data_IF_141304792935
#
_entry.id   IF_141304792935
#
_cell.length_a   1.000
_cell.length_b   1.000
_cell.length_c   1.000
_cell.angle_alpha   90.00
_cell.angle_beta   90.00
_cell.angle_gamma   90.00
#
_symmetry.space_group_name_H-M   'P 1'
#
loop_
_entity.id
_entity.type
_entity.pdbx_description
1 polymer ?
#
# COMPACT_ATOMS: atom_id res chain seq x y z
N UNK A 1 -5.79 26.92 24.49
CA UNK A 1 -5.32 26.39 23.77
C UNK A 1 -5.02 25.15 24.51
N UNK A 2 -3.70 24.51 24.35
CA UNK A 2 -2.98 23.62 24.25
C UNK A 2 -3.62 22.83 26.51
N UNK A 3 -2.94 24.09 26.72
CA UNK A 3 -3.49 23.31 28.36
C UNK A 3 -5.08 23.10 28.31
N UNK A 4 -6.03 24.03 27.50
CA UNK A 4 -7.05 23.77 27.87
C UNK A 4 -7.60 22.04 26.93
N UNK A 5 -7.38 21.57 26.02
CA UNK A 5 -7.28 20.59 25.84
C UNK A 5 -6.69 19.05 26.42
N UNK A 6 -5.12 19.47 26.72
CA UNK A 6 -4.57 18.40 27.58
C UNK A 6 -4.80 17.97 28.81
N UNK A 7 -5.40 19.29 29.48
CA UNK A 7 -5.53 19.37 30.92
C UNK A 7 -4.20 19.42 31.75
N UNK A 8 -4.67 18.45 32.81
CA UNK A 8 -3.53 18.33 33.51
C UNK A 8 -2.02 17.39 33.14
N UNK A 9 -2.12 16.83 32.12
CA UNK A 9 -1.28 15.82 31.26
C UNK A 9 -0.44 16.87 30.91
N UNK A 10 -0.90 18.17 30.11
CA UNK A 10 0.38 19.19 29.28
C UNK A 10 1.90 19.39 30.85
N UNK A 11 1.30 19.55 31.85
CA UNK A 11 2.27 19.58 32.71
C UNK A 11 3.63 18.97 33.11
N UNK A 12 3.44 17.47 32.84
CA UNK A 12 4.57 16.79 32.10
C UNK A 12 5.10 16.84 31.26
N UNK A 13 5.20 18.06 30.53
CA UNK A 13 6.01 18.49 29.20
C UNK A 13 6.81 19.57 29.24
N UNK A 14 7.73 19.65 29.08
CA UNK A 14 8.33 21.28 29.28
C UNK A 14 9.19 21.59 27.88
N UNK A 15 9.02 22.88 26.99
CA UNK A 15 9.33 23.11 26.30
C UNK A 15 10.64 22.88 25.89
N UNK A 16 11.19 22.64 24.45
CA UNK A 16 12.52 21.44 24.19
C UNK A 16 12.87 22.21 23.06
N UNK A 17 12.88 22.95 22.21
CA UNK A 17 13.36 23.52 20.99
C UNK A 17 12.33 25.36 21.17
N UNK A 18 13.00 25.94 20.18
CA UNK A 18 12.71 27.20 19.40
C UNK A 18 11.18 27.39 18.78
N UNK A 19 10.32 27.70 18.64
CA UNK A 19 9.15 27.95 18.18
C UNK A 19 9.33 28.04 16.81
N UNK A 20 9.45 26.86 15.44
CA UNK A 20 9.36 26.53 14.08
C UNK A 20 8.51 27.67 13.76
N UNK A 21 8.65 28.79 12.75
CA UNK A 21 7.35 29.62 12.38
C UNK A 21 7.89 29.03 10.86
N UNK A 22 6.83 29.23 10.34
CA UNK A 22 6.48 28.88 8.58
C UNK A 22 5.83 30.04 8.16
N UNK A 23 6.23 31.07 7.33
CA UNK A 23 5.29 31.82 6.37
C UNK A 23 4.70 30.87 5.63
N UNK A 24 2.98 31.38 5.72
CA UNK A 24 3.04 30.65 4.26
C UNK A 24 1.98 31.75 3.84
N UNK A 25 1.26 31.29 2.68
CA UNK A 25 0.15 32.55 2.13
C UNK A 25 -0.76 32.76 2.60
N UNK A 26 -0.85 33.67 3.31
CA UNK A 26 -1.95 34.81 3.71
C UNK A 26 -1.81 34.64 5.37
N UNK A 27 -0.72 33.94 5.95
CA UNK A 27 -0.98 33.73 7.10
C UNK A 27 0.17 32.74 7.59
N UNK A 28 0.39 33.14 9.02
CA UNK A 28 2.06 32.52 9.85
C UNK A 28 1.28 30.88 11.16
N UNK A 29 2.18 30.10 10.73
CA UNK A 29 2.02 29.08 11.06
C UNK A 29 3.31 28.17 12.24
N UNK A 30 3.03 28.10 13.36
CA UNK A 30 3.71 27.78 14.35
C UNK A 30 3.84 26.15 14.55
N UNK A 31 4.96 26.01 14.79
CA UNK A 31 5.34 25.04 15.42
C UNK A 31 5.70 24.62 16.69
N UNK A 32 5.28 24.33 17.95
CA UNK A 32 5.55 24.06 19.16
C UNK A 32 6.20 22.77 19.88
N UNK A 33 7.40 22.67 19.81
CA UNK A 33 7.82 21.26 20.47
C UNK A 33 7.77 20.96 21.81
N UNK A 34 7.39 20.22 22.75
CA UNK A 34 7.83 19.94 24.28
C UNK A 34 7.83 18.37 24.45
N UNK A 35 9.13 17.85 25.18
CA UNK A 35 9.61 16.84 25.64
C UNK A 35 8.96 16.83 26.91
N UNK A 36 8.69 15.36 27.56
CA UNK A 36 8.21 14.63 28.60
C UNK A 36 9.45 14.72 29.22
N UNK A 37 9.39 15.02 30.07
CA UNK A 37 10.20 15.38 31.64
C UNK A 37 10.62 13.84 31.89
N UNK A 38 9.65 12.69 32.36
CA UNK A 38 9.91 11.52 33.26
C UNK A 38 9.65 10.28 31.75
N UNK A 39 8.67 10.57 31.20
CA UNK A 39 8.68 9.19 30.18
C UNK A 39 10.14 9.05 28.79
N UNK A 40 10.81 8.18 29.07
CA UNK A 40 11.91 7.99 28.34
C UNK A 40 12.04 6.51 28.00
N UNK A 41 12.29 6.11 27.05
CA UNK A 41 12.40 4.67 26.51
C UNK A 41 13.95 4.60 26.14
N UNK A 42 14.71 3.94 26.58
CA UNK A 42 16.18 4.24 26.85
C UNK A 42 16.87 5.51 26.46
N UNK A 43 17.15 5.66 24.70
CA UNK A 43 17.56 7.14 24.04
C UNK A 43 16.51 7.85 23.51
N UNK A 44 15.47 6.97 23.22
CA UNK A 44 13.98 7.72 23.14
C UNK A 44 13.38 8.96 24.12
N UNK A 45 13.00 9.93 23.30
CA UNK A 45 12.25 10.65 23.80
C UNK A 45 10.79 11.00 23.61
N UNK A 46 9.93 11.20 24.81
CA UNK A 46 8.00 11.52 24.18
C UNK A 46 8.20 12.72 23.92
N UNK A 47 7.71 13.27 22.96
CA UNK A 47 7.87 14.88 22.61
C UNK A 47 6.29 14.81 22.09
N UNK A 48 5.76 16.17 22.56
CA UNK A 48 4.55 16.52 21.57
C UNK A 48 4.75 17.98 21.21
N UNK A 49 4.23 17.61 19.78
CA UNK A 49 4.08 18.60 18.99
C UNK A 49 3.06 19.51 18.60
N UNK A 50 2.48 20.61 18.92
CA UNK A 50 1.42 21.80 18.99
C UNK A 50 1.78 22.43 17.32
N UNK A 51 0.71 22.27 16.65
CA UNK A 51 0.19 22.72 15.03
C UNK A 51 -0.73 23.99 15.47
N UNK A 52 0.04 25.68 15.14
CA UNK A 52 -0.45 26.24 15.54
C UNK A 52 -1.07 27.11 13.88
N UNK A 53 -2.18 27.34 13.55
CA UNK A 53 -2.10 28.24 12.26
C UNK A 53 -2.94 29.17 12.16
N UNK A 54 -2.23 30.18 12.18
CA UNK A 54 -2.20 31.75 12.73
C UNK A 54 -2.88 31.46 14.12
N UNK A 55 -4.19 31.63 14.33
CA UNK A 55 -4.99 32.07 15.58
C UNK A 55 -4.87 30.61 16.34
N UNK A 56 -5.07 29.65 15.51
CA UNK A 56 -5.61 28.15 16.19
C UNK A 56 -5.34 27.04 16.40
N UNK A 57 -5.58 26.76 17.32
CA UNK A 57 -4.62 24.90 17.50
C UNK A 57 -5.38 23.89 16.15
N UNK A 58 -4.70 23.52 15.41
CA UNK A 58 -4.70 22.49 14.29
C UNK A 58 -4.25 21.19 14.33
N UNK A 59 -3.43 20.92 15.37
CA UNK A 59 -2.71 19.84 15.65
C UNK A 59 -1.80 19.41 16.85
N UNK A 60 -2.58 18.48 17.42
CA UNK A 60 -1.75 18.43 18.65
C UNK A 60 -1.24 16.37 18.17
N UNK A 61 0.04 16.35 18.35
CA UNK A 61 0.94 15.30 17.86
C UNK A 61 1.82 14.61 18.92
N UNK A 62 1.78 13.23 19.29
CA UNK A 62 2.84 13.22 20.15
C UNK A 62 3.75 12.44 19.62
N UNK A 63 4.85 12.38 19.52
CA UNK A 63 5.51 10.95 19.08
C UNK A 63 6.98 10.46 19.86
N UNK A 64 7.13 9.41 19.65
CA UNK A 64 8.60 9.00 20.36
C UNK A 64 9.45 9.90 19.37
N UNK A 65 10.89 10.57 20.18
CA UNK A 65 11.81 11.24 18.99
C UNK A 65 12.83 9.70 19.44
N UNK A 66 13.68 9.49 18.35
CA UNK A 66 14.54 8.74 18.29
C UNK A 66 15.88 9.26 17.77
N UNK A 67 16.77 8.97 18.69
CA UNK A 67 17.89 9.87 18.07
C UNK A 67 18.45 9.54 16.73
N UNK A 68 19.27 10.28 16.03
CA UNK A 68 19.83 10.39 14.57
C UNK A 68 21.35 9.06 15.25
N UNK A 69 21.85 9.04 16.47
CA UNK A 69 22.94 8.29 16.55
C UNK A 69 21.98 6.57 16.56
N UNK A 70 21.11 6.24 17.06
CA UNK A 70 20.37 5.16 16.90
C UNK A 70 20.18 4.62 15.65
N UNK A 71 19.64 5.83 14.83
CA UNK A 71 19.02 5.56 13.47
C UNK A 71 20.68 5.18 12.74
N UNK A 72 21.03 5.79 12.60
CA UNK A 72 22.93 5.34 12.35
C UNK A 72 23.19 3.71 12.47
N UNK A 73 22.94 3.45 13.92
CA UNK A 73 23.66 1.77 14.32
C UNK A 73 23.32 0.92 13.51
N UNK A 74 21.15 1.16 13.62
CA UNK A 74 19.99 0.31 13.08
C UNK A 74 20.54 0.48 11.59
N UNK A 75 20.65 1.49 11.12
CA UNK A 75 20.81 1.50 9.40
C UNK A 75 22.20 0.37 8.97
N UNK A 76 23.33 0.58 9.94
CA UNK A 76 24.65 0.09 9.87
C UNK A 76 24.82 -1.35 10.00
N UNK A 77 24.01 -1.47 10.84
CA UNK A 77 23.69 -2.93 11.53
C UNK A 77 22.41 -3.66 10.16
N UNK A 78 22.14 -3.06 9.50
CA UNK A 78 21.18 -3.71 8.18
C UNK A 78 21.71 -2.99 7.13
N UNK A 79 22.40 -2.63 6.88
CA UNK A 79 23.15 -2.37 5.46
C UNK A 79 23.56 -3.05 4.58
N UNK A 80 23.90 -4.52 4.96
CA UNK A 80 24.04 -5.52 4.23
C UNK A 80 22.82 -6.09 3.66
N UNK A 81 21.86 -6.27 4.44
CA UNK A 81 20.30 -6.85 4.22
C UNK A 81 19.32 -6.00 3.47
N UNK A 82 19.60 -4.48 3.51
CA UNK A 82 19.21 -3.20 2.04
C UNK A 82 20.24 -3.54 1.02
N UNK A 83 21.54 -3.65 1.00
CA UNK A 83 22.17 -4.24 -0.34
C UNK A 83 21.47 -5.24 -1.03
N UNK A 84 21.66 -6.41 -0.18
CA UNK A 84 20.77 -7.47 -0.57
C UNK A 84 19.76 -7.41 -1.50
N UNK A 85 18.86 -7.09 -0.26
CA UNK A 85 17.70 -6.51 -0.87
C UNK A 85 17.17 -5.69 -1.86
N UNK A 86 18.10 -4.40 -2.28
CA UNK A 86 17.81 -3.80 -3.14
C UNK A 86 18.58 -4.49 -4.75
N UNK A 87 19.78 -5.33 -4.43
CA UNK A 87 19.94 -6.18 -5.91
C UNK A 87 18.96 -7.01 -6.22
N UNK A 88 18.20 -7.99 -5.45
CA UNK A 88 17.05 -8.77 -5.55
C UNK A 88 15.94 -7.75 -6.28
N UNK A 89 15.93 -7.06 -5.79
CA UNK A 89 14.60 -5.74 -6.79
C UNK A 89 15.26 -5.46 -8.24
N UNK A 90 16.46 -4.69 -8.63
CA UNK A 90 16.69 -4.98 -9.79
C UNK A 90 16.72 -6.52 -10.45
N UNK A 91 17.34 -7.01 -10.10
CA UNK A 91 17.05 -8.87 -10.62
C UNK A 91 15.62 -8.79 -11.33
N UNK A 92 14.94 -8.69 -9.91
CA UNK A 92 13.78 -9.00 -10.29
C UNK A 92 12.87 -8.37 -11.33
N UNK A 93 13.52 -6.69 -11.20
CA UNK A 93 12.93 -5.48 -11.71
C UNK A 93 13.27 -6.51 -13.99
N UNK A 94 14.02 -6.02 -13.75
CA UNK A 94 15.54 -6.91 -14.92
C UNK A 94 14.45 -7.74 -15.61
N UNK A 95 14.36 -9.54 -14.28
CA UNK A 95 13.67 -10.40 -15.42
C UNK A 95 12.35 -10.29 -15.48
N UNK A 96 11.61 -9.74 -14.60
CA UNK A 96 10.17 -9.84 -15.14
C UNK A 96 9.61 -8.64 -15.37
N UNK A 97 9.70 -7.77 -15.45
CA UNK A 97 9.68 -6.43 -16.00
C UNK A 97 10.34 -6.26 -17.53
N UNK A 98 11.64 -6.40 -17.50
CA UNK A 98 12.08 -6.11 -19.09
C UNK A 98 12.43 -7.16 -19.62
N UNK A 99 12.01 -8.44 -18.94
CA UNK A 99 12.42 -10.13 -20.05
C UNK A 99 11.30 -10.27 -19.78
N UNK A 100 9.94 -10.61 -18.93
CA UNK A 100 9.19 -10.73 -18.75
C UNK A 100 7.71 -9.86 -19.84
N UNK A 101 7.52 -9.44 -18.86
CA UNK A 101 6.60 -7.97 -19.78
C UNK A 101 6.69 -7.34 -20.76
N UNK A 102 7.99 -6.98 -20.96
CA UNK A 102 8.47 -6.22 -22.12
C UNK A 102 8.64 -6.72 -23.60
N UNK A 103 9.97 -8.12 -23.10
CA UNK A 103 10.24 -9.06 -24.36
C UNK A 103 9.08 -9.98 -24.17
N UNK A 104 8.46 -10.28 -23.60
CA UNK A 104 7.27 -11.43 -23.50
C UNK A 104 6.19 -10.69 -24.69
N UNK A 105 6.04 -9.27 -23.84
CA UNK A 105 4.72 -8.74 -24.61
C UNK A 105 5.01 -8.29 -26.20
N UNK A 106 6.30 -8.01 -26.95
CA UNK A 106 7.36 -8.33 -27.94
C UNK A 106 6.98 -9.47 -28.81
N UNK A 107 7.34 -10.41 -28.03
CA UNK A 107 7.04 -11.72 -28.64
C UNK A 107 5.69 -12.21 -28.54
N UNK A 108 4.75 -12.10 -27.89
CA UNK A 108 3.51 -12.53 -28.14
C UNK A 108 2.82 -11.50 -29.13
N UNK A 109 3.32 -10.11 -29.29
CA UNK A 109 2.55 -9.04 -30.56
C UNK A 109 2.97 -9.78 -31.52
N UNK A 110 4.10 -10.10 -31.58
CA UNK A 110 4.84 -11.13 -33.27
C UNK A 110 3.96 -12.07 -33.43
N UNK A 111 3.26 -12.72 -32.66
CA UNK A 111 2.86 -14.07 -32.61
C UNK A 111 1.46 -13.74 -33.17
N UNK A 112 0.40 -12.46 -32.38
CA UNK A 112 -0.92 -12.17 -32.79
C UNK A 112 -1.79 -13.22 -31.74
N UNK A 113 -0.66 -13.16 -30.40
CA UNK A 113 -1.50 -13.51 -29.46
C UNK A 113 -1.93 -12.67 -27.95
N UNK A 114 -1.57 -11.39 -28.60
CA UNK A 114 -2.47 -10.77 -27.41
C UNK A 114 -3.86 -10.10 -27.32
N UNK A 115 -4.46 -10.68 -26.57
CA UNK A 115 -5.75 -10.44 -26.08
C UNK A 115 -5.96 -9.55 -25.32
N UNK A 116 -6.55 -8.02 -26.06
CA UNK A 116 -6.16 -6.73 -25.10
C UNK A 116 -7.41 -6.55 -24.69
N UNK A 117 -8.21 -6.35 -25.76
CA UNK A 117 -10.06 -6.39 -25.32
C UNK A 117 -10.18 -7.34 -24.12
N UNK A 118 -10.57 -8.35 -23.03
CA UNK A 118 -10.24 -8.92 -21.90
C UNK A 118 -9.76 -8.36 -20.97
N UNK A 119 -8.25 -8.08 -21.60
CA UNK A 119 -7.36 -7.46 -20.40
C UNK A 119 -8.17 -6.27 -20.19
N UNK A 120 -8.31 -4.80 -20.98
CA UNK A 120 -8.67 -4.04 -20.86
C UNK A 120 -10.14 -3.92 -19.61
N UNK A 121 -10.84 -4.76 -20.36
CA UNK A 121 -12.08 -5.04 -19.69
C UNK A 121 -11.91 -4.94 -18.17
N UNK A 122 -10.67 -5.93 -17.71
CA UNK A 122 -10.49 -6.73 -16.12
C UNK A 122 -10.31 -5.47 -15.53
N UNK A 123 -8.64 -4.96 -16.54
CA UNK A 123 -7.54 -4.05 -15.75
C UNK A 123 -8.83 -2.75 -15.31
N UNK A 124 -9.93 -2.23 -16.01
CA UNK A 124 -10.64 -1.26 -16.00
C UNK A 124 -11.77 -0.90 -15.12
N UNK A 125 -12.11 -2.61 -14.76
CA UNK A 125 -13.17 -3.00 -13.38
C UNK A 125 -12.18 -2.89 -12.21
N UNK A 126 -11.17 -3.16 -12.45
CA UNK A 126 -10.16 -3.19 -10.97
C UNK A 126 -10.31 -1.83 -10.56
N UNK A 127 -9.00 -0.93 -11.83
CA UNK A 127 -8.97 0.51 -11.62
C UNK A 127 -10.06 1.45 -11.11
N UNK A 128 -11.22 0.75 -11.64
CA UNK A 128 -12.30 1.61 -11.61
C UNK A 128 -12.69 1.80 -9.92
N UNK A 129 -12.77 0.20 -9.45
CA UNK A 129 -13.03 0.29 -8.02
C UNK A 129 -11.62 0.92 -7.12
N UNK A 130 -10.72 0.67 -7.67
CA UNK A 130 -9.11 1.16 -7.04
C UNK A 130 -9.09 2.84 -7.23
N UNK A 131 -9.73 3.64 -8.05
CA UNK A 131 -10.06 5.30 -8.03
C UNK A 131 -11.53 5.66 -7.27
N UNK A 132 -12.69 4.91 -7.17
CA UNK A 132 -13.58 4.72 -6.66
C UNK A 132 -13.39 4.27 -4.88
N UNK A 133 -12.23 3.88 -4.24
CA UNK A 133 -12.05 4.05 -3.06
C UNK A 133 -11.08 5.11 -3.00
N UNK A 134 -10.44 5.81 -3.95
CA UNK A 134 -10.15 7.17 -3.55
C UNK A 134 -11.10 8.54 -3.32
N UNK A 135 -11.76 7.87 -3.80
CA UNK A 135 -12.92 8.87 -3.39
C UNK A 135 -13.57 8.70 -1.75
N UNK A 136 -13.84 7.35 -1.98
CA UNK A 136 -14.10 6.77 -0.74
C UNK A 136 -13.39 7.33 0.56
N UNK A 137 -12.38 7.69 0.36
CA UNK A 137 -11.29 7.77 1.23
C UNK A 137 -11.27 9.45 1.88
N UNK A 138 -12.31 10.47 0.60
CA UNK A 138 -12.05 11.06 1.38
C UNK A 138 -12.39 12.26 2.83
N UNK A 139 -13.20 11.69 3.17
CA UNK A 139 -13.18 12.03 5.09
C UNK A 139 -11.33 12.35 5.43
N UNK A 140 -11.10 11.17 5.02
CA UNK A 140 -9.64 10.74 5.87
C UNK A 140 -8.81 11.83 4.96
N UNK A 141 -8.50 12.06 3.64
CA UNK A 141 -7.99 12.68 2.81
C UNK A 141 -8.14 14.44 3.67
N UNK A 142 -9.40 14.75 3.75
CA UNK A 142 -9.84 15.77 4.63
C UNK A 142 -9.07 16.22 5.72
N UNK A 143 -8.56 15.25 6.50
CA UNK A 143 -8.18 15.97 7.82
C UNK A 143 -6.59 16.49 6.94
N UNK A 144 -6.12 16.07 6.27
CA UNK A 144 -5.23 16.75 5.90
C UNK A 144 -5.18 17.88 5.35
N UNK A 145 -5.88 18.15 4.42
CA UNK A 145 -6.43 19.03 3.93
C UNK A 145 -5.48 20.84 4.69
N UNK A 146 -5.09 21.22 3.75
CA UNK A 146 -4.37 22.35 3.79
C UNK A 146 -5.23 24.05 3.69
N UNK A 147 -5.99 24.46 4.48
CA UNK A 147 -6.15 25.67 4.78
C UNK A 147 -5.74 26.54 3.43
N UNK A 148 -4.87 26.32 3.54
CA UNK A 148 -4.18 27.84 2.38
C UNK A 148 -4.14 27.76 0.60
N UNK A 149 -5.21 26.11 0.90
CA UNK A 149 -5.93 26.05 -0.46
C UNK A 149 -7.15 26.00 -0.19
N UNK A 150 -7.72 26.20 -1.29
CA UNK A 150 -9.39 26.82 -1.49
C UNK A 150 -9.92 25.05 -1.33
N UNK A 151 -11.06 25.20 -0.48
CA UNK A 151 -11.58 23.64 -0.53
C UNK A 151 -12.24 23.21 -2.21
N UNK A 152 -12.22 23.79 -2.97
CA UNK A 152 -12.79 23.17 -4.65
C UNK A 152 -11.43 22.79 -5.42
N UNK A 153 -10.08 23.56 -5.27
CA UNK A 153 -8.85 23.10 -5.77
C UNK A 153 -8.92 21.64 -4.96
N UNK A 154 -8.81 21.51 -3.76
CA UNK A 154 -8.38 20.66 -2.99
C UNK A 154 -9.59 19.40 -3.68
N UNK A 155 -10.76 19.50 -3.74
CA UNK A 155 -11.63 18.29 -4.16
C UNK A 155 -11.25 18.38 -5.34
N UNK A 156 -11.06 19.22 -6.70
CA UNK A 156 -10.92 18.80 -7.86
C UNK A 156 -9.48 17.80 -7.76
N UNK A 157 -8.14 18.03 -7.08
CA UNK A 157 -7.31 17.30 -6.50
C UNK A 157 -7.42 15.76 -6.35
N UNK A 158 -8.52 15.96 -5.59
CA UNK A 158 -8.52 14.45 -4.99
C UNK A 158 -9.65 13.86 -6.24
N UNK A 159 -10.51 14.26 -7.06
CA UNK A 159 -10.64 13.76 -8.36
C UNK A 159 -9.79 13.54 -9.51
N UNK A 160 -9.03 14.45 -9.56
CA UNK A 160 -8.00 14.12 -10.50
C UNK A 160 -7.21 12.97 -10.22
N UNK A 161 -6.72 12.79 -8.80
CA UNK A 161 -5.67 11.95 -8.69
C UNK A 161 -6.74 10.13 -8.77
N UNK A 162 -7.88 10.31 -8.29
CA UNK A 162 -8.86 9.47 -8.59
C UNK A 162 -8.93 8.81 -9.95
N UNK A 163 -8.81 10.12 -11.16
CA UNK A 163 -8.58 9.94 -12.31
C UNK A 163 -7.65 9.29 -13.35
N UNK A 164 -6.28 9.87 -12.32
CA UNK A 164 -4.93 9.07 -12.46
C UNK A 164 -4.65 8.09 -12.24
N UNK A 165 -5.23 7.34 -11.29
CA UNK A 165 -5.35 5.94 -10.62
C UNK A 165 -6.44 4.95 -11.87
N UNK A 166 -7.43 5.98 -11.97
CA UNK A 166 -8.13 4.90 -13.18
C UNK A 166 -7.42 4.84 -14.34
N UNK A 167 -6.68 5.86 -14.95
CA UNK A 167 -5.77 5.66 -16.24
C UNK A 167 -4.89 5.02 -15.92
N UNK A 168 -3.98 5.21 -15.15
CA UNK A 168 -2.67 4.50 -14.60
C UNK A 168 -2.88 3.13 -14.41
N UNK A 169 -3.50 2.14 -13.84
CA UNK A 169 -4.16 1.33 -13.30
C UNK A 169 -4.60 0.77 -14.52
N UNK A 170 -5.51 1.02 -15.05
CA UNK A 170 -6.01 0.03 -16.30
C UNK A 170 -5.02 0.51 -17.38
N UNK A 171 -4.09 0.85 -17.77
CA UNK A 171 -3.01 1.00 -18.60
C UNK A 171 -1.96 -0.20 -17.94
N UNK A 172 -1.08 -0.19 -16.76
CA UNK A 172 -0.45 -0.63 -16.18
C UNK A 172 -1.04 -2.53 -16.25
N UNK A 173 -2.18 -2.69 -15.65
CA UNK A 173 -3.00 -3.83 -15.22
C UNK A 173 -3.65 -4.76 -16.86
N UNK A 174 -3.55 -3.46 -17.99
CA UNK A 174 -3.65 -4.04 -19.00
C UNK A 174 -3.04 -4.87 -19.50
N UNK A 175 -1.65 -3.95 -19.78
CA UNK A 175 -0.49 -4.89 -20.10
C UNK A 175 -0.22 -6.06 -19.64
N UNK A 176 0.05 -5.79 -17.61
CA UNK A 176 0.35 -7.14 -17.09
C UNK A 176 -0.57 -8.49 -17.65
N UNK A 177 -2.17 -8.39 -17.65
CA UNK A 177 -3.09 -9.02 -17.21
C UNK A 177 -2.66 -9.83 -19.18
N UNK A 178 -2.75 -8.70 -20.06
CA UNK A 178 -2.47 -9.32 -21.70
C UNK A 178 -1.20 -10.26 -21.90
N UNK A 179 0.26 -10.15 -21.12
CA UNK A 179 1.51 -10.59 -21.46
C UNK A 179 0.73 -11.83 -20.40
N UNK A 180 0.95 -12.06 -19.34
CA UNK A 180 0.94 -12.98 -18.07
C UNK A 180 0.05 -14.13 -18.78
N UNK A 181 -1.36 -13.81 -19.12
CA UNK A 181 -2.16 -14.77 -20.01
C UNK A 181 -1.80 -14.90 -20.85
N UNK A 182 -1.35 -14.18 -21.96
CA UNK A 182 -0.71 -14.57 -23.36
C UNK A 182 0.32 -15.64 -23.30
N UNK A 183 1.21 -15.62 -22.06
CA UNK A 183 2.55 -16.23 -22.08
C UNK A 183 1.76 -17.93 -21.29
N UNK A 184 1.38 -17.65 -20.30
CA UNK A 184 0.25 -18.93 -19.45
C UNK A 184 -0.38 -20.14 -20.91
N UNK A 185 -1.18 -19.12 -21.66
CA UNK A 185 -1.78 -20.09 -22.66
C UNK A 185 -0.99 -20.81 -23.39
N UNK A 186 0.65 -19.97 -24.15
CA UNK A 186 1.24 -20.83 -24.65
C UNK A 186 1.97 -21.72 -23.92
N UNK A 187 2.17 -21.46 -22.83
CA UNK A 187 3.28 -22.73 -21.70
C UNK A 187 2.65 -23.77 -21.18
N UNK A 188 1.10 -23.57 -20.99
CA UNK A 188 0.24 -24.41 -20.01
C UNK A 188 -1.16 -24.22 -20.72
N UNK A 189 -1.23 -25.12 -22.01
CA UNK A 189 -2.45 -25.25 -23.03
C UNK A 189 -3.63 -25.96 -22.20
N UNK A 190 -3.34 -26.92 -21.33
CA UNK A 190 -4.83 -27.17 -20.55
C UNK A 190 -5.07 -26.31 -19.00
N UNK A 191 -4.38 -25.47 -18.95
CA UNK A 191 -4.64 -25.06 -17.83
C UNK A 191 -5.53 -24.32 -18.19
N UNK A 192 -6.87 -23.62 -17.12
CA UNK A 192 -7.51 -22.32 -16.96
C UNK A 192 -7.11 -21.24 -17.14
N UNK A 193 -7.52 -20.20 -18.42
CA UNK A 193 -7.16 -19.14 -18.81
C UNK A 193 -7.63 -18.15 -17.69
N UNK A 194 -6.94 -17.05 -17.27
CA UNK A 194 -7.42 -16.01 -16.43
C UNK A 194 -8.84 -15.47 -17.18
N UNK A 195 -9.36 -15.14 -17.78
CA UNK A 195 -10.30 -14.51 -18.72
C UNK A 195 -11.42 -15.29 -19.37
N UNK A 196 -11.08 -16.52 -19.21
CA UNK A 196 -11.77 -17.84 -19.30
C UNK A 196 -12.78 -17.84 -17.58
N UNK A 197 -12.07 -17.59 -16.56
CA UNK A 197 -12.73 -18.21 -15.30
C UNK A 197 -14.11 -16.86 -15.16
N UNK A 198 -14.39 -15.77 -15.89
CA UNK A 198 -15.19 -15.22 -15.84
C UNK A 198 -16.32 -15.35 -16.55
N UNK A 199 -16.02 -16.47 -17.26
CA UNK A 199 -17.22 -17.43 -18.21
C UNK A 199 -18.44 -18.41 -17.32
N UNK A 200 -19.86 -18.15 -17.56
CA UNK A 200 -20.61 -18.96 -16.90
C UNK A 200 -20.12 -20.25 -16.73
N UNK A 201 -19.63 -20.90 -18.02
CA UNK A 201 -19.60 -22.24 -17.58
C UNK A 201 -18.45 -22.57 -16.67
N UNK A 202 -17.44 -21.59 -16.71
CA UNK A 202 -15.93 -21.90 -16.14
C UNK A 202 -15.98 -21.64 -14.93
N UNK A 203 -17.00 -20.63 -14.27
CA UNK A 203 -17.13 -20.22 -13.34
C UNK A 203 -17.92 -21.24 -12.07
N UNK A 204 -19.04 -21.70 -13.02
CA UNK A 204 -19.74 -22.52 -12.30
C UNK A 204 -19.53 -24.60 -11.94
N UNK A 205 -18.00 -24.53 -12.76
CA UNK A 205 -17.94 -25.37 -13.00
C UNK A 205 -17.28 -26.18 -11.60
N UNK A 206 -17.09 -27.50 -11.00
CA UNK A 206 -16.57 -28.33 -10.20
C UNK A 206 -14.65 -27.84 -9.93
N UNK A 207 -14.82 -27.85 -10.50
CA UNK A 207 -13.08 -27.17 -10.92
C UNK A 207 -13.04 -25.88 -10.24
N UNK A 208 -13.53 -24.92 -10.93
CA UNK A 208 -13.41 -23.75 -10.59
C UNK A 208 -13.89 -23.44 -8.54
N UNK A 209 -15.38 -23.81 -8.18
CA UNK A 209 -15.30 -23.90 -6.90
C UNK A 209 -14.25 -24.59 -5.93
N UNK A 210 -13.67 -25.87 -6.28
CA UNK A 210 -12.80 -26.88 -5.99
C UNK A 210 -11.49 -25.52 -5.49
N UNK A 211 -11.30 -24.78 -6.36
CA UNK A 211 -10.32 -23.70 -6.44
C UNK A 211 -10.27 -22.15 -5.73
N UNK A 212 -11.94 -22.34 -5.31
CA UNK A 212 -12.43 -21.17 -4.55
C UNK A 212 -12.34 -21.35 -3.39
N UNK A 213 -12.54 -22.50 -3.09
CA UNK A 213 -12.72 -23.22 -1.48
C UNK A 213 -11.35 -23.77 -1.55
N UNK A 214 -10.56 -24.39 -2.15
CA UNK A 214 -8.89 -24.56 -2.21
C UNK A 214 -8.27 -23.04 -1.43
N UNK A 215 -8.61 -21.90 -2.35
CA UNK A 215 -8.58 -20.44 -1.54
C UNK A 215 -8.14 -20.18 -0.70
N UNK A 216 -9.42 -20.13 0.13
CA UNK A 216 -10.12 -20.05 1.75
C UNK A 216 -9.29 -21.02 2.47
N UNK A 217 -9.28 -21.90 2.47
CA UNK A 217 -8.42 -23.11 2.86
C UNK A 217 -7.22 -22.57 3.27
N UNK A 218 -6.52 -22.60 1.90
CA UNK A 218 -5.18 -21.83 2.48
C UNK A 218 -5.06 -20.41 2.94
N UNK A 219 -5.92 -19.41 2.47
CA UNK A 219 -6.05 -18.46 3.69
C UNK A 219 -6.55 -18.77 4.90
N UNK A 220 -7.25 -19.39 5.16
CA UNK A 220 -7.28 -20.05 6.50
C UNK A 220 -5.98 -20.60 7.25
N UNK A 221 -5.00 -21.37 6.59
CA UNK A 221 -4.08 -22.03 7.10
C UNK A 221 -3.16 -21.25 7.37
N UNK A 222 -3.01 -20.15 6.68
CA UNK A 222 -1.96 -18.86 6.26
C UNK A 222 -2.04 -17.95 7.43
N UNK A 223 -3.21 -17.38 7.72
CA UNK A 223 -3.60 -16.88 9.11
C UNK A 223 -3.34 -17.43 10.77
N UNK A 224 -3.85 -18.71 10.29
CA UNK A 224 -3.61 -19.57 11.32
C UNK A 224 -1.98 -19.55 12.23
N UNK A 225 -1.29 -19.68 10.27
CA UNK A 225 0.05 -19.70 10.87
C UNK A 225 1.14 -18.17 11.41
N UNK A 226 0.49 -17.64 10.75
CA UNK A 226 0.97 -16.12 11.14
C UNK A 226 0.11 -15.79 12.42
N UNK A 227 -0.98 -16.58 12.94
CA UNK A 227 -0.87 -15.98 14.45
C UNK A 227 -0.03 -17.06 15.36
N UNK A 228 -0.21 -17.94 14.96
CA UNK A 228 1.17 -19.18 15.86
C UNK A 228 2.21 -18.34 16.14
N UNK A 229 2.84 -18.52 14.76
CA UNK A 229 4.23 -17.41 14.18
C UNK A 229 4.63 -16.12 15.51
N UNK A 230 3.14 -15.60 15.47
CA UNK A 230 3.19 -14.20 16.67
C UNK A 230 3.60 -14.89 17.65
N UNK A 231 2.45 -15.47 18.11
CA UNK A 231 2.47 -16.31 19.48
C UNK A 231 4.03 -16.52 19.82
N UNK A 232 4.59 -17.74 19.11
CA UNK A 232 5.97 -18.10 19.25
C UNK A 232 6.87 -16.68 19.83
N UNK A 233 7.11 -16.46 18.56
CA UNK A 233 7.82 -15.07 18.58
C UNK A 233 8.12 -14.05 19.53
N UNK A 234 6.71 -13.85 20.37
CA UNK A 234 6.12 -13.29 21.73
C UNK A 234 6.80 -13.96 22.68
N UNK A 235 6.93 -15.04 22.82
CA UNK A 235 7.57 -15.88 23.69
C UNK A 235 8.73 -16.23 23.84
N UNK A 236 9.36 -16.32 22.50
CA UNK A 236 11.04 -16.44 22.70
C UNK A 236 11.71 -14.81 22.41
N UNK A 237 11.06 -14.21 22.19
CA UNK A 237 11.28 -12.61 21.95
C UNK A 237 11.93 -12.03 21.05
N UNK A 238 11.84 -13.11 20.02
CA UNK A 238 11.91 -12.66 18.60
C UNK A 238 11.16 -11.35 18.30
N UNK A 239 11.95 -10.35 17.58
CA UNK A 239 11.21 -8.89 16.78
C UNK A 239 9.97 -9.69 16.10
N UNK A 240 8.82 -8.89 16.08
CA UNK A 240 7.98 -8.95 15.09
C UNK A 240 7.41 -7.47 15.15
N UNK A 241 6.81 -7.60 13.78
CA UNK A 241 6.61 -5.86 13.07
C UNK A 241 5.25 -5.81 13.89
N UNK A 242 5.29 -4.91 14.36
CA UNK A 242 4.20 -4.16 15.78
C UNK A 242 2.98 -3.71 14.34
N UNK A 243 2.95 -3.66 13.20
CA UNK A 243 1.73 -3.19 12.19
C UNK A 243 0.98 -4.16 12.30
N UNK A 244 0.07 -3.40 12.26
CA UNK A 244 -1.33 -4.15 12.45
C UNK A 244 -1.90 -4.41 11.27
N UNK A 245 -2.40 -6.04 10.73
CA UNK A 245 -3.18 -6.59 9.68
C UNK A 245 -3.81 -5.30 9.24
N UNK A 246 -4.37 -5.00 9.74
CA UNK A 246 -5.93 -3.58 9.36
C UNK A 246 -5.53 -2.21 9.94
N UNK A 247 -5.72 -1.02 8.81
CA UNK A 247 -5.82 -0.12 9.44
C UNK A 247 -6.66 0.78 9.81
N UNK A 248 -6.73 0.95 11.29
CA UNK A 248 -7.91 1.25 11.62
C UNK A 248 -8.66 2.58 11.03
N UNK A 249 -8.20 2.92 10.36
CA UNK A 249 -8.39 4.37 9.21
C UNK A 249 -9.71 4.22 8.33
N UNK A 250 -9.85 2.86 7.95
CA UNK A 250 -10.13 2.27 7.28
C UNK A 250 -12.01 2.42 7.44
N UNK A 251 -12.39 2.37 8.11
CA UNK A 251 -13.78 2.46 9.06
C UNK A 251 -13.88 4.21 9.02
N UNK A 252 -13.06 5.14 8.64
CA UNK A 252 -13.56 6.38 8.83
C UNK A 252 -13.70 6.90 6.78
N UNK A 253 -13.30 5.60 5.99
CA UNK A 253 -14.00 6.24 4.68
C UNK A 253 -15.17 6.22 4.60
N UNK A 254 -16.36 6.26 3.42
CA UNK A 254 -17.83 6.95 2.90
C UNK A 254 -18.10 5.34 2.73
N UNK A 255 -17.20 4.11 2.48
CA UNK A 255 -17.35 2.77 2.16
C UNK A 255 -16.01 1.78 2.12
N UNK A 256 -15.90 1.59 3.57
CA UNK A 256 -15.03 1.19 4.40
C UNK A 256 -14.62 -0.50 3.43
N UNK A 257 -15.55 -1.02 2.58
CA UNK A 257 -15.36 -2.33 2.03
C UNK A 257 -14.86 -1.90 0.35
N UNK A 258 -15.11 -0.64 -0.01
CA UNK A 258 -14.19 -0.54 -1.37
C UNK A 258 -12.89 -0.77 -1.22
N UNK A 259 -12.11 -0.36 -0.79
CA UNK A 259 -10.65 -0.20 -0.50
C UNK A 259 -10.01 -1.41 -0.30
N UNK A 260 -10.48 -2.41 0.60
CA UNK A 260 -9.93 -4.09 0.82
C UNK A 260 -10.43 -4.71 -0.12
N UNK A 261 -11.35 -4.79 -0.96
CA UNK A 261 -11.65 -5.76 -1.81
C UNK A 261 -10.96 -4.79 -3.16
N UNK A 262 -10.75 -4.15 -3.57
CA UNK A 262 -10.17 -3.67 -4.87
C UNK A 262 -8.58 -3.57 -4.90
N UNK A 263 -8.23 -3.46 -3.68
CA UNK A 263 -7.07 -3.53 -3.64
C UNK A 263 -6.54 -5.34 -2.92
N UNK A 264 -7.16 -5.97 -2.85
CA UNK A 264 -7.49 -7.88 -2.93
C UNK A 264 -7.39 -7.75 -4.19
N UNK A 265 -7.82 -7.15 -4.65
CA UNK A 265 -8.33 -8.12 -6.83
C UNK A 265 -7.34 -7.23 -7.38
N UNK A 266 -7.11 -6.22 -7.10
CA UNK A 266 -5.81 -5.93 -7.72
C UNK A 266 -4.09 -6.40 -7.28
N UNK A 267 -3.86 -6.66 -5.79
CA UNK A 267 -2.53 -7.42 -6.01
C UNK A 267 -3.02 -8.77 -6.22
N UNK A 268 -3.95 -9.50 -5.84
CA UNK A 268 -4.12 -10.86 -6.23
C UNK A 268 -3.65 -11.10 -7.63
N UNK A 269 -4.38 -10.22 -8.75
CA UNK A 269 -4.62 -10.61 -10.25
C UNK A 269 -3.05 -10.25 -10.62
N UNK A 270 -2.88 -8.78 -10.73
CA UNK A 270 -1.29 -8.23 -10.63
C UNK A 270 -0.15 -9.66 -10.33
N UNK A 271 -0.12 -9.40 -9.12
CA UNK A 271 1.16 -10.51 -8.50
C UNK A 271 0.85 -11.81 -8.90
N UNK A 272 -0.03 -12.62 -9.11
CA UNK A 272 -0.56 -13.90 -9.49
C UNK A 272 0.00 -13.74 -10.98
N UNK A 273 -0.20 -12.85 -11.84
CA UNK A 273 0.43 -12.62 -13.50
C UNK A 273 1.89 -12.54 -13.35
N UNK A 274 2.68 -11.10 -12.74
CA UNK A 274 3.53 -10.95 -12.79
C UNK A 274 5.12 -12.02 -12.21
N UNK A 275 4.53 -12.07 -10.87
CA UNK A 275 5.62 -13.00 -9.95
C UNK A 275 5.13 -14.64 -10.30
N UNK A 276 3.80 -15.17 -11.06
CA UNK A 276 4.17 -16.19 -10.91
C UNK A 276 4.01 -17.14 -12.38
N UNK A 277 2.52 -16.19 -13.14
CA UNK A 277 2.83 -16.52 -14.26
C UNK A 277 3.70 -16.46 -15.60
N UNK A 278 4.47 -15.52 -15.50
CA UNK A 278 5.40 -14.34 -16.28
C UNK A 278 6.50 -15.45 -15.90
N UNK A 279 6.96 -15.95 -14.83
CA UNK A 279 7.95 -16.46 -14.95
C UNK A 279 8.42 -17.90 -15.40
N UNK A 280 6.95 -18.47 -14.50
CA UNK A 280 6.75 -20.06 -14.65
C UNK A 280 6.21 -20.07 -15.95
N UNK A 281 5.87 -19.69 -16.88
CA UNK A 281 5.61 -19.60 -18.45
C UNK A 281 6.94 -19.46 -19.06
N UNK A 282 7.74 -18.49 -18.92
CA UNK A 282 8.91 -18.20 -19.83
C UNK A 282 9.98 -19.22 -19.46
N UNK A 283 10.12 -20.13 -18.08
CA UNK A 283 10.71 -21.53 -17.84
C UNK A 283 10.00 -22.52 -18.94
N UNK A 284 9.01 -22.81 -18.93
CA UNK A 284 8.39 -23.78 -19.89
C UNK A 284 8.71 -23.32 -21.00
N UNK A 285 8.57 -22.31 -21.43
CA UNK A 285 8.95 -22.36 -22.83
C UNK A 285 10.48 -22.17 -23.64
N UNK A 286 11.38 -21.78 -22.47
CA UNK A 286 12.64 -21.75 -22.75
C UNK A 286 13.54 -23.23 -22.66
#
# INVERSE_FOLDING_TARGET
>A
GAREFLGERFNAYKPFESVVRRQTTGRTDYSFTYEHESLKLVEARFRLVLKVAGDKLVGVDTLCHIPEAFDQRFEEMRAVNNQISQVANYVMFGLLVLGGLVGGGIWLHRRHQLRWKPAFLLAATVATGLAASVISNLPMSWMGYATTVSANNFLLQQVAGAGMVLVGYTLVLALIFCVGEGLSRMAFAHHPRLFDFFRKPVATSPEAMGRVLGAYGWAGFFLLYAMVFQLISRDFGWWSPTDTLTDPNILASLRPALGPIFQALQAGTWEECLFRAVPLALAAII
#
